data_IF_069035147608
#
_entry.id   IF_069035147608
#
_cell.length_a   1.000
_cell.length_b   1.000
_cell.length_c   1.000
_cell.angle_alpha   90.00
_cell.angle_beta   90.00
_cell.angle_gamma   90.00
#
_symmetry.space_group_name_H-M   'P 1'
#
loop_
_entity.id
_entity.type
_entity.pdbx_description
1 polymer ?
#
# COMPACT_ATOMS: atom_id res chain seq x y z
N UNK A 1 -29.37 -8.22 7.79
CA UNK A 1 -28.67 -7.21 8.51
C UNK A 1 -28.71 -5.84 7.74
N UNK A 2 -28.63 -4.81 8.47
CA UNK A 2 -28.48 -3.37 8.31
C UNK A 2 -27.40 -3.18 7.12
N UNK A 3 -28.15 -2.64 6.19
CA UNK A 3 -27.05 -2.57 4.74
C UNK A 3 -25.88 -1.26 5.10
N UNK A 4 -25.16 -1.70 5.26
CA UNK A 4 -23.91 -0.67 5.31
C UNK A 4 -24.06 0.40 4.48
N UNK A 5 -23.51 1.56 4.47
CA UNK A 5 -23.19 2.98 3.45
C UNK A 5 -21.58 2.03 2.92
N UNK A 6 -21.38 2.33 1.49
CA UNK A 6 -20.68 2.05 0.66
C UNK A 6 -20.50 3.45 0.09
N UNK A 7 -18.94 3.48 -0.31
CA UNK A 7 -17.99 4.42 -1.31
C UNK A 7 -17.88 3.44 -2.39
N UNK A 8 -18.08 4.32 -3.84
CA UNK A 8 -17.51 3.67 -5.19
C UNK A 8 -16.20 4.34 -5.13
N UNK A 9 -15.54 3.14 -5.16
CA UNK A 9 -13.60 3.49 -5.62
C UNK A 9 -13.44 2.91 -6.49
N UNK A 10 -13.03 3.36 -7.92
CA UNK A 10 -12.68 2.72 -9.46
C UNK A 10 -13.30 1.83 -9.69
N UNK A 11 -14.69 1.62 -9.64
CA UNK A 11 -15.89 1.01 -9.94
C UNK A 11 -16.11 -0.28 -9.10
N UNK A 12 -15.55 -0.08 -7.92
CA UNK A 12 -15.88 -1.27 -6.82
C UNK A 12 -16.81 -0.49 -5.46
N UNK A 13 -17.46 -1.03 -4.92
CA UNK A 13 -18.17 -0.93 -3.55
C UNK A 13 -17.45 -0.91 -2.43
N UNK A 14 -17.16 -0.09 -1.60
CA UNK A 14 -15.94 -0.71 -0.60
C UNK A 14 -17.07 0.40 0.70
N UNK A 15 -17.09 -0.65 1.95
CA UNK A 15 -17.37 -0.09 3.09
C UNK A 15 -16.24 0.50 3.86
N UNK A 16 -16.73 1.49 4.00
CA UNK A 16 -15.05 2.45 4.89
C UNK A 16 -14.64 2.07 6.28
N UNK A 17 -13.92 2.27 6.74
CA UNK A 17 -13.60 1.73 8.21
C UNK A 17 -14.36 2.34 8.84
N UNK A 18 -14.11 3.69 9.18
CA UNK A 18 -15.16 4.96 10.19
C UNK A 18 -16.67 3.92 10.13
N UNK A 19 -17.10 3.44 8.79
CA UNK A 19 -18.55 2.99 9.05
C UNK A 19 -18.77 1.29 9.22
N UNK A 20 -17.49 1.11 9.85
CA UNK A 20 -17.37 -0.84 10.10
C UNK A 20 -17.48 -0.45 11.76
N UNK A 21 -16.09 0.89 12.03
CA UNK A 21 -16.24 1.17 13.66
C UNK A 21 -17.47 1.58 13.94
N UNK A 22 -18.04 2.52 13.02
CA UNK A 22 -19.64 2.98 13.87
C UNK A 22 -20.64 1.93 14.31
N UNK A 23 -20.32 0.83 13.41
CA UNK A 23 -21.68 -0.12 13.15
C UNK A 23 -21.08 -1.09 14.11
N UNK A 24 -19.71 -1.56 14.92
CA UNK A 24 -19.03 -2.19 15.71
C UNK A 24 -19.41 -1.77 16.84
N UNK A 25 -19.30 -0.26 17.14
CA UNK A 25 -19.90 0.14 18.74
C UNK A 25 -21.03 0.74 18.84
N UNK A 26 -21.97 0.69 17.59
CA UNK A 26 -23.27 0.61 17.95
C UNK A 26 -24.06 -0.44 18.52
N UNK A 27 -23.36 -1.80 17.92
CA UNK A 27 -24.06 -3.00 17.68
C UNK A 27 -23.45 -4.04 18.96
N UNK A 28 -22.18 -3.97 19.04
CA UNK A 28 -21.42 -4.99 19.68
C UNK A 28 -21.40 -4.70 21.32
N UNK A 29 -22.41 -5.24 21.86
CA UNK A 29 -21.85 -4.58 23.47
C UNK A 29 -20.45 -4.80 24.02
N UNK A 30 -19.82 -4.85 24.87
CA UNK A 30 -18.41 -5.14 25.22
C UNK A 30 -17.65 -5.78 24.42
N UNK A 31 -17.87 -4.56 23.57
CA UNK A 31 -16.21 -5.11 22.04
C UNK A 31 -15.20 -3.74 22.51
N UNK A 32 -14.26 -4.59 22.16
CA UNK A 32 -12.89 -4.05 22.18
C UNK A 32 -12.43 -3.94 21.14
N UNK A 33 -11.73 -3.08 20.44
CA UNK A 33 -10.81 -3.00 19.06
C UNK A 33 -9.38 -2.49 20.02
N UNK A 34 -8.55 -3.43 19.49
CA UNK A 34 -7.15 -2.99 20.24
C UNK A 34 -5.92 -3.02 19.19
N UNK A 35 -5.16 -1.97 19.03
CA UNK A 35 -4.55 -1.97 17.85
C UNK A 35 -2.81 -1.69 18.22
N UNK A 36 -1.52 -2.34 17.77
CA UNK A 36 -0.67 -2.31 18.51
C UNK A 36 0.23 -2.50 17.03
N UNK A 37 1.79 -1.53 17.22
CA UNK A 37 2.13 -1.75 16.30
C UNK A 37 3.23 -3.17 16.68
N UNK A 38 4.06 -3.87 15.80
CA UNK A 38 4.39 -5.28 16.16
C UNK A 38 5.73 -4.90 15.57
N UNK A 39 5.82 -4.20 14.50
CA UNK A 39 6.69 -3.86 13.85
C UNK A 39 7.10 -2.15 13.12
N UNK A 40 8.63 -1.76 13.54
CA UNK A 40 8.86 0.34 12.84
C UNK A 40 10.01 0.06 12.87
N UNK A 41 10.23 1.08 12.10
CA UNK A 41 12.47 1.02 11.99
C UNK A 41 12.22 2.06 11.51
N UNK A 42 11.19 3.22 11.28
CA UNK A 42 11.35 4.38 10.88
C UNK A 42 10.56 4.50 9.36
N UNK A 43 10.89 3.52 8.52
CA UNK A 43 10.78 3.55 7.13
C UNK A 43 8.95 2.62 7.14
N UNK A 44 9.77 1.08 7.90
CA UNK A 44 8.21 0.47 7.72
C UNK A 44 7.87 0.55 8.46
N UNK A 45 6.31 0.30 8.76
CA UNK A 45 5.33 -0.18 10.12
C UNK A 45 4.42 -1.44 9.88
N UNK A 46 4.16 -2.15 11.02
CA UNK A 46 3.01 -2.93 11.11
C UNK A 46 2.54 -3.10 11.69
N UNK A 47 0.93 -2.88 11.73
CA UNK A 47 -0.20 -3.05 13.01
C UNK A 47 -0.56 -4.11 12.61
N UNK A 48 -0.93 -5.10 14.14
CA UNK A 48 -1.91 -5.66 14.22
C UNK A 48 -3.12 -5.18 14.88
N UNK A 49 -4.25 -5.37 14.62
CA UNK A 49 -5.02 -5.17 15.89
C UNK A 49 -6.47 -6.40 16.07
N UNK A 50 -6.67 -6.22 17.05
CA UNK A 50 -7.81 -7.15 17.75
C UNK A 50 -9.23 -7.28 18.01
N UNK A 51 -10.02 -7.76 18.07
CA UNK A 51 -11.25 -7.11 18.21
C UNK A 51 -11.80 -8.52 19.31
N UNK A 52 -12.20 -7.88 20.24
CA UNK A 52 -12.31 -8.72 21.50
C UNK A 52 -14.25 -8.87 21.73
N UNK A 53 -15.14 -9.00 22.26
CA UNK A 53 -15.92 -9.33 22.75
C UNK A 53 -16.24 -10.30 24.16
N UNK A 54 -16.52 -9.43 24.70
CA UNK A 54 -16.86 -9.96 26.60
C UNK A 54 -15.37 -10.03 26.99
N UNK A 55 -14.47 -9.88 26.22
CA UNK A 55 -12.63 -10.01 26.72
C UNK A 55 -11.84 -11.44 25.84
N UNK A 56 -13.13 -12.17 24.62
CA UNK A 56 -12.23 -12.66 24.25
C UNK A 56 -12.28 -12.15 22.79
N UNK A 57 -11.25 -12.88 22.20
CA UNK A 57 -10.09 -12.39 21.29
C UNK A 57 -11.29 -13.60 19.99
N UNK A 58 -12.06 -12.60 18.63
CA UNK A 58 -12.67 -12.93 17.88
C UNK A 58 -12.55 -12.86 17.04
N UNK A 59 -11.41 -12.20 16.30
CA UNK A 59 -11.01 -11.34 15.11
C UNK A 59 -9.61 -11.19 15.60
N UNK A 60 -8.85 -11.18 14.06
CA UNK A 60 -7.34 -10.20 14.25
C UNK A 60 -7.21 -9.59 12.73
N UNK A 61 -6.79 -8.44 11.88
CA UNK A 61 -6.25 -7.94 11.08
C UNK A 61 -4.93 -7.31 11.30
N UNK A 62 -3.81 -7.84 9.97
CA UNK A 62 -2.96 -7.22 9.83
C UNK A 62 -2.36 -6.02 8.99
N UNK A 63 -1.87 -5.44 9.03
CA UNK A 63 -1.39 -4.42 7.74
C UNK A 63 0.30 -4.42 7.73
N UNK A 64 0.60 -3.40 6.86
CA UNK A 64 1.80 -3.06 6.65
C UNK A 64 1.93 -1.45 5.56
N UNK A 65 3.01 -0.64 6.00
CA UNK A 65 2.95 -0.03 5.12
C UNK A 65 4.22 0.38 4.98
N UNK A 66 5.13 1.10 4.11
CA UNK A 66 6.46 2.10 4.08
C UNK A 66 5.73 3.35 3.48
N UNK A 67 6.60 4.46 4.15
CA UNK A 67 6.75 5.57 4.14
C UNK A 67 6.83 6.13 2.68
N UNK A 68 7.66 5.48 2.03
CA UNK A 68 8.09 5.71 0.43
C UNK A 68 6.80 5.47 -0.38
N UNK A 69 5.89 4.34 -0.07
CA UNK A 69 5.47 3.53 -1.19
C UNK A 69 4.60 4.25 -1.75
N UNK A 70 3.91 5.54 -1.57
CA UNK A 70 3.03 6.70 -2.23
C UNK A 70 3.54 8.11 -1.29
N UNK A 71 2.67 8.97 -2.51
CA UNK A 71 2.76 10.73 -1.61
C UNK A 71 2.79 10.82 -0.60
N UNK A 72 0.97 10.00 -0.38
CA UNK A 72 0.05 10.39 0.97
C UNK A 72 0.99 8.94 2.40
N UNK A 73 1.70 8.59 1.96
CA UNK A 73 2.28 7.53 2.87
C UNK A 73 4.00 8.59 3.19
N UNK A 74 4.56 9.76 2.94
CA UNK A 74 5.45 10.03 3.21
C UNK A 74 5.11 10.93 3.80
N UNK A 75 3.68 11.20 4.58
CA UNK A 75 3.57 11.77 5.64
C UNK A 75 2.91 10.89 6.91
N UNK A 76 1.95 10.12 6.03
CA UNK A 76 0.72 9.08 7.29
C UNK A 76 0.82 8.01 7.13
N UNK A 77 2.47 7.01 6.89
CA UNK A 77 2.24 5.99 6.77
C UNK A 77 1.70 4.99 7.49
N UNK A 78 2.09 5.85 8.99
CA UNK A 78 1.40 5.72 9.98
C UNK A 78 0.05 4.98 10.35
N UNK A 79 -0.50 6.39 10.42
CA UNK A 79 -2.15 6.06 10.65
C UNK A 79 -2.94 5.39 9.42
N UNK A 80 -2.32 5.25 8.16
CA UNK A 80 -2.99 4.61 7.21
C UNK A 80 -2.62 2.89 7.66
N UNK A 81 -1.65 2.62 7.95
CA UNK A 81 -1.47 1.07 8.95
C UNK A 81 -2.23 1.15 10.07
N UNK A 82 -2.28 2.18 10.38
CA UNK A 82 -3.72 1.40 11.85
C UNK A 82 -5.03 1.65 10.97
N UNK A 83 -5.25 2.22 10.10
CA UNK A 83 -6.59 2.51 9.86
C UNK A 83 -6.68 1.19 8.71
N UNK A 84 -5.72 0.71 8.45
CA UNK A 84 -5.78 -0.43 7.19
C UNK A 84 -5.98 -1.72 8.25
N UNK A 85 -5.28 -1.54 9.25
CA UNK A 85 -5.42 -3.23 10.08
C UNK A 85 -6.80 -3.42 11.04
N UNK A 86 -7.21 -1.90 11.14
CA UNK A 86 -8.64 -2.06 12.05
C UNK A 86 -9.57 -2.52 11.03
N UNK A 87 -9.40 -1.97 9.55
CA UNK A 87 -10.64 -2.28 8.36
C UNK A 87 -10.46 -3.72 8.42
N UNK A 88 -9.56 -4.01 8.43
CA UNK A 88 -9.51 -5.42 8.06
C UNK A 88 -9.74 -6.67 9.08
N UNK A 89 -9.64 -6.14 10.40
CA UNK A 89 -10.04 -7.25 11.63
C UNK A 89 -11.62 -6.88 11.73
N UNK A 90 -11.90 -5.97 11.15
CA UNK A 90 -13.53 -5.74 11.70
C UNK A 90 -14.21 -6.05 10.21
N UNK A 91 -13.71 -6.33 8.99
CA UNK A 91 -13.96 -7.11 8.13
C UNK A 91 -13.46 -8.29 8.78
N UNK A 92 -13.07 -9.29 8.77
CA UNK A 92 -12.46 -10.82 9.75
C UNK A 92 -13.71 -11.26 10.84
N UNK A 93 -13.96 -9.84 11.73
CA UNK A 93 -15.41 -10.22 12.31
C UNK A 93 -16.35 -10.57 11.65
N UNK A 94 -16.74 -10.03 10.13
CA UNK A 94 -17.80 -9.78 8.96
C UNK A 94 -18.96 -8.60 9.24
N UNK A 95 -17.89 -7.30 9.23
CA UNK A 95 -18.59 -6.09 9.09
C UNK A 95 -17.80 -6.03 8.08
N UNK A 96 -18.86 -6.08 6.48
CA UNK A 96 -18.85 -5.42 5.28
C UNK A 96 -17.54 -6.40 4.60
N UNK A 97 -17.83 -7.63 4.83
CA UNK A 97 -16.60 -8.82 4.68
C UNK A 97 -16.45 -8.97 3.06
N UNK A 98 -17.57 -8.72 2.27
CA UNK A 98 -17.22 -8.70 1.11
C UNK A 98 -16.14 -7.42 -0.15
N UNK A 99 -16.07 -6.40 1.22
CA UNK A 99 -15.39 -5.36 0.43
C UNK A 99 -13.99 -5.58 0.79
N UNK A 100 -13.55 -6.51 1.90
CA UNK A 100 -12.29 -6.02 3.25
C UNK A 100 -11.60 -7.41 2.61
N UNK A 101 -12.62 -8.62 2.48
CA UNK A 101 -11.20 -10.11 2.04
C UNK A 101 -11.37 -10.31 0.71
N UNK A 102 -11.41 -9.52 -0.15
CA UNK A 102 -11.21 -10.18 -1.29
C UNK A 102 -10.00 -10.34 -1.65
N UNK A 103 -9.54 -11.17 -1.46
CA UNK A 103 -8.11 -12.30 -1.65
C UNK A 103 -8.14 -11.81 -3.10
N UNK A 104 -8.82 -12.42 -3.99
CA UNK A 104 -8.48 -12.11 -5.37
C UNK A 104 -8.39 -10.85 -5.73
N UNK A 105 -9.19 -9.58 -5.42
CA UNK A 105 -8.56 -8.77 -5.83
C UNK A 105 -7.34 -8.00 -5.18
N UNK A 106 -6.99 -8.15 -4.14
CA UNK A 106 -5.10 -8.20 -3.31
C UNK A 106 -4.31 -8.67 -3.98
N UNK A 107 -4.39 -10.27 -4.70
CA UNK A 107 -3.68 -10.75 -5.08
C UNK A 107 -3.17 -9.75 -7.27
N UNK A 108 -4.23 -9.37 -7.47
CA UNK A 108 -4.02 -8.73 -8.77
C UNK A 108 -4.03 -7.11 -8.38
N UNK A 109 -3.82 -6.79 -7.65
CA UNK A 109 -3.70 -5.77 -7.02
C UNK A 109 -2.06 -5.60 -6.88
N UNK A 110 -1.86 -6.74 -6.33
CA UNK A 110 -0.75 -6.93 -5.83
C UNK A 110 0.96 -7.17 -7.64
N UNK A 111 0.44 -7.97 -7.94
CA UNK A 111 0.33 -8.37 -9.42
C UNK A 111 0.75 -7.01 -10.43
N UNK A 112 -0.56 -6.44 -10.50
CA UNK A 112 -0.69 -5.22 -11.10
C UNK A 112 0.86 -4.03 -10.83
N UNK A 113 0.81 -4.03 -9.06
CA UNK A 113 2.11 -3.17 -8.69
C UNK A 113 2.98 -3.73 -8.89
N UNK A 114 3.58 -4.93 -9.02
CA UNK A 114 4.65 -5.71 -9.53
C UNK A 114 4.96 -5.47 -11.06
N UNK A 115 4.23 -5.72 -11.65
CA UNK A 115 4.17 -5.31 -13.19
C UNK A 115 4.66 -3.80 -13.64
N UNK A 116 4.06 -2.91 -12.62
CA UNK A 116 4.25 -1.44 -12.72
C UNK A 116 5.95 -1.33 -12.56
N UNK A 117 6.22 -1.92 -11.45
CA UNK A 117 7.76 -1.61 -10.94
C UNK A 117 8.76 -2.17 -12.16
N UNK A 118 8.35 -3.31 -12.58
CA UNK A 118 9.13 -4.09 -13.45
C UNK A 118 8.91 -3.09 -14.73
N UNK A 119 8.12 -2.53 -15.21
CA UNK A 119 8.14 -1.67 -16.59
C UNK A 119 8.90 -0.21 -15.85
N UNK A 120 9.04 0.10 -14.67
CA UNK A 120 9.62 1.12 -14.24
C UNK A 120 11.10 1.45 -14.27
N UNK A 121 11.83 0.02 -13.75
CA UNK A 121 13.06 -0.47 -13.78
C UNK A 121 13.17 -0.82 -15.16
N UNK A 122 12.64 -1.22 -15.92
CA UNK A 122 12.94 -1.82 -17.44
C UNK A 122 13.44 -0.03 -18.44
N UNK A 123 12.42 0.87 -18.07
CA UNK A 123 12.24 2.17 -18.57
C UNK A 123 14.02 3.13 -17.78
N UNK A 124 13.94 2.48 -16.60
CA UNK A 124 15.50 3.36 -16.28
C UNK A 124 16.28 2.83 -16.50
N UNK A 125 16.68 1.59 -17.05
CA UNK A 125 17.53 0.49 -17.86
C UNK A 125 18.06 1.25 -18.93
N UNK A 126 17.07 1.54 -19.51
CA UNK A 126 17.07 1.55 -21.69
C UNK A 126 17.33 3.60 -21.26
N UNK A 127 17.06 4.02 -20.08
CA UNK A 127 17.18 5.82 -20.21
C UNK A 127 19.05 5.95 -19.91
N UNK A 128 19.25 4.79 -18.76
CA UNK A 128 20.94 4.40 -18.60
C UNK A 128 21.51 4.42 -19.77
N UNK A 129 21.36 3.48 -20.89
CA UNK A 129 21.83 2.82 -21.54
C UNK A 129 21.65 4.04 -22.75
N UNK A 130 21.28 4.78 -23.05
CA UNK A 130 20.78 5.63 -24.00
C UNK A 130 21.84 6.70 -23.96
N UNK A 131 21.85 7.22 -22.12
CA UNK A 131 22.51 8.28 -21.74
C UNK A 131 24.14 7.81 -22.25
N UNK A 132 24.22 6.49 -22.19
CA UNK A 132 25.69 5.87 -22.02
C UNK A 132 25.79 6.00 -23.05
N UNK A 133 25.63 5.69 -24.07
CA UNK A 133 25.79 5.69 -25.86
C UNK A 133 25.60 7.19 -26.23
N UNK A 134 25.14 8.15 -25.70
CA UNK A 134 25.06 9.00 -26.05
C UNK A 134 26.54 9.94 -25.61
N UNK A 135 27.09 9.42 -24.92
CA UNK A 135 28.43 10.29 -23.58
C UNK A 135 29.35 9.45 -24.93
N UNK A 136 29.27 8.19 -25.11
CA UNK A 136 30.41 7.79 -25.95
C UNK A 136 30.30 8.71 -27.29
N UNK A 137 29.83 8.53 -28.12
CA UNK A 137 29.17 9.14 -29.14
C UNK A 137 30.04 10.61 -29.22
N UNK A 138 29.71 11.15 -28.28
CA UNK A 138 30.49 13.08 -27.66
C UNK A 138 31.83 12.54 -27.31
N UNK A 139 32.30 11.79 -26.49
CA UNK A 139 33.84 11.78 -26.31
C UNK A 139 35.15 11.12 -27.73
N UNK A 140 34.14 10.39 -28.26
CA UNK A 140 34.35 9.75 -29.44
C UNK A 140 34.97 11.03 -30.69
N UNK A 141 33.81 12.14 -30.91
CA UNK A 141 33.70 12.97 -31.40
C UNK A 141 34.73 14.69 -30.97
N UNK A 142 35.09 14.48 -29.80
CA UNK A 142 35.55 15.28 -29.07
C UNK A 142 36.75 15.08 -29.34
N UNK A 143 37.14 14.01 -29.70
CA UNK A 143 38.58 13.23 -29.76
C UNK A 143 39.01 13.26 -31.22
N UNK A 144 37.92 12.85 -32.40
CA UNK A 144 38.71 13.39 -33.68
C UNK A 144 38.79 15.31 -33.88
N UNK A 145 38.05 16.02 -33.17
CA UNK A 145 38.39 17.45 -33.61
C UNK A 145 39.66 17.62 -32.67
N UNK A 146 40.21 16.92 -31.80
CA UNK A 146 41.51 17.05 -30.61
C UNK A 146 42.91 17.10 -31.99
N UNK A 147 42.33 16.08 -32.78
CA UNK A 147 43.60 14.98 -33.99
C UNK A 147 43.56 16.20 -34.73
N UNK A 148 43.09 17.14 -35.72
CA UNK A 148 42.97 17.46 -36.54
C UNK A 148 43.18 19.03 -36.65
N UNK A 149 43.91 19.56 -35.33
CA UNK A 149 44.64 20.64 -34.69
C UNK A 149 46.21 20.09 -34.57
N UNK A 150 46.49 19.17 -34.95
CA UNK A 150 48.10 18.48 -34.58
C UNK A 150 48.86 18.44 -35.98
N UNK A 151 48.11 18.58 -37.47
CA UNK A 151 48.83 18.52 -38.52
C UNK A 151 48.88 19.71 -39.02
#
# INVERSE_FOLDING_TARGET
>A
MEQLATVNIKGKEYVEVKTRVQWFRKNIENGCIKTDHVFFDGETIMCQTEILVDGKLVATGMAHEEKNASAINKTSFVEICETSSVGRALGMYGIGIESSVDTAGTIRSAIALQESMERQDELSRYKAESLTGKLMIAIESDDEEGIAEVE
#
